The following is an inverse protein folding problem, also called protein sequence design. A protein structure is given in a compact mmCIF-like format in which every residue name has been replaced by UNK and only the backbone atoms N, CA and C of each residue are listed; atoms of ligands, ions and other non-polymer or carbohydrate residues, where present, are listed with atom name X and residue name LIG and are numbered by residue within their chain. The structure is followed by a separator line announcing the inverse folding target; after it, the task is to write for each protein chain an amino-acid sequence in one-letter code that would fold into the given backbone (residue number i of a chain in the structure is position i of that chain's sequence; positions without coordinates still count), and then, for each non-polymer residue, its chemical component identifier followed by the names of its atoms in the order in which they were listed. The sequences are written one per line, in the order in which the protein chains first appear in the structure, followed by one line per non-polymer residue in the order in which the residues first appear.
data_IF_023189187215
#
_entry.id   IF_023189187215
#
_cell.length_a   1.000
_cell.length_b   1.000
_cell.length_c   1.000
_cell.angle_alpha   90.00
_cell.angle_beta   90.00
_cell.angle_gamma   90.00
#
_symmetry.space_group_name_H-M   'P 1'
#
loop_
_entity.id
_entity.type
_entity.pdbx_description
1 polymer ?
#
# COMPACT_ATOMS: atom_id res chain seq x y z
N UNK A 1 -31.24 10.54 -29.48
CA UNK A 1 -30.32 10.34 -27.77
C UNK A 1 -30.50 12.25 -27.97
N UNK A 2 -29.69 12.43 -26.26
CA UNK A 2 -29.38 13.67 -25.52
C UNK A 2 -28.39 13.85 -25.61
N UNK A 3 -27.59 14.89 -26.21
CA UNK A 3 -25.41 14.82 -25.59
C UNK A 3 -25.29 15.31 -24.16
N UNK A 4 -25.02 14.55 -23.40
CA UNK A 4 -24.51 15.11 -21.92
C UNK A 4 -23.17 15.22 -22.23
N UNK A 5 -22.40 16.16 -22.02
CA UNK A 5 -21.01 16.29 -21.82
C UNK A 5 -20.71 16.61 -20.18
N UNK A 6 -19.96 15.56 -19.93
CA UNK A 6 -19.23 15.40 -18.86
C UNK A 6 -17.95 15.97 -18.49
N UNK A 7 -17.67 16.53 -17.17
CA UNK A 7 -15.95 16.96 -16.75
C UNK A 7 -16.18 17.02 -15.25
N UNK A 8 -14.72 16.80 -15.01
CA UNK A 8 -14.92 16.91 -13.35
C UNK A 8 -13.71 18.05 -13.03
N UNK A 9 -14.06 18.76 -11.75
CA UNK A 9 -12.68 19.42 -11.35
C UNK A 9 -12.69 19.04 -9.73
N UNK A 10 -11.48 19.06 -9.35
CA UNK A 10 -10.67 17.93 -8.68
C UNK A 10 -10.42 19.07 -7.90
N UNK A 11 -11.04 19.26 -5.99
CA UNK A 11 -10.87 20.16 -5.14
C UNK A 11 -9.80 19.80 -4.28
N UNK A 12 -9.58 18.30 -4.01
CA UNK A 12 -9.19 17.42 -3.14
C UNK A 12 -9.60 15.79 -2.93
N UNK A 13 -8.46 15.30 -2.96
CA UNK A 13 -8.67 13.83 -2.61
C UNK A 13 -8.25 13.74 -1.03
N UNK A 14 -9.34 13.61 -0.24
CA UNK A 14 -9.57 13.07 1.18
C UNK A 14 -8.78 12.05 1.53
N UNK A 15 -9.04 11.00 1.23
CA UNK A 15 -8.38 9.35 1.87
C UNK A 15 -8.19 8.49 0.43
N UNK A 16 -7.32 8.46 0.86
CA UNK A 16 -6.91 6.89 -0.08
C UNK A 16 -6.76 5.56 0.78
N UNK A 17 -7.53 4.50 0.65
CA UNK A 17 -7.35 3.47 1.82
C UNK A 17 -7.50 2.38 1.23
N UNK A 18 -5.40 1.66 1.76
CA UNK A 18 -5.80 0.13 1.37
C UNK A 18 -6.44 -0.52 1.58
N UNK A 19 -6.76 -0.62 3.25
CA UNK A 19 -7.91 -1.63 4.03
C UNK A 19 -8.59 -1.94 3.78
N UNK A 20 -9.62 -0.51 2.72
CA UNK A 20 -11.37 -0.58 2.46
C UNK A 20 -11.20 -0.57 0.77
N UNK A 21 -9.86 -0.59 0.30
CA UNK A 21 -9.79 -0.85 -1.08
C UNK A 21 -10.84 0.78 -2.01
N UNK A 22 -10.89 1.85 -1.57
CA UNK A 22 -11.46 2.52 -2.27
C UNK A 22 -10.11 4.67 -1.61
N UNK A 23 -11.17 5.57 -2.34
CA UNK A 23 -10.20 6.44 -2.41
C UNK A 23 -11.73 7.03 -2.45
N UNK A 24 -11.30 8.43 -1.76
CA UNK A 24 -12.23 9.67 -1.64
C UNK A 24 -11.77 10.60 -1.69
N UNK A 25 -12.62 11.40 -2.65
CA UNK A 25 -12.16 12.94 -3.14
C UNK A 25 -13.17 13.72 -2.86
N UNK A 26 -13.42 15.46 -2.83
CA UNK A 26 -14.00 16.24 -3.39
C UNK A 26 -13.74 17.36 -4.84
N UNK A 27 -15.37 17.24 -5.32
CA UNK A 27 -15.11 17.46 -6.47
C UNK A 27 -16.47 18.51 -7.14
N UNK A 28 -16.14 18.92 -7.87
CA UNK A 28 -16.94 19.93 -8.79
C UNK A 28 -17.47 18.89 -10.32
N UNK A 29 -18.57 18.23 -10.15
CA UNK A 29 -19.28 17.38 -11.17
C UNK A 29 -20.07 18.62 -12.58
N UNK A 30 -19.11 18.94 -13.49
CA UNK A 30 -19.74 19.64 -14.59
C UNK A 30 -20.65 18.51 -16.02
N UNK A 31 -21.80 19.37 -16.12
CA UNK A 31 -22.38 18.49 -16.83
C UNK A 31 -23.30 19.78 -17.88
N UNK A 32 -23.02 19.41 -19.43
CA UNK A 32 -23.93 20.13 -20.25
C UNK A 32 -24.57 19.49 -21.43
N UNK A 33 -25.66 19.75 -21.10
CA UNK A 33 -26.62 19.40 -22.34
C UNK A 33 -27.58 20.53 -22.53
N UNK A 34 -28.01 20.29 -23.77
CA UNK A 34 -28.79 21.00 -24.62
C UNK A 34 -30.34 20.58 -24.34
N UNK A 35 -30.76 21.45 -24.29
CA UNK A 35 -32.82 21.25 -24.33
C UNK A 35 -33.74 22.53 -24.75
N UNK A 36 -33.92 22.09 -26.01
CA UNK A 36 -34.40 23.22 -26.93
C UNK A 36 -35.59 23.72 -26.10
N UNK A 37 -36.55 23.13 -25.18
CA UNK A 37 -37.74 23.65 -24.91
C UNK A 37 -37.54 24.76 -23.71
N UNK A 38 -36.08 25.30 -23.02
CA UNK A 38 -35.73 26.16 -22.73
C UNK A 38 -35.20 27.29 -23.42
N UNK A 39 -35.02 27.41 -24.47
CA UNK A 39 -34.60 28.64 -25.37
C UNK A 39 -35.06 29.68 -25.13
N UNK A 40 -35.00 31.28 -25.23
CA UNK A 40 -35.70 32.38 -24.55
C UNK A 40 -35.05 33.35 -25.51
N UNK A 41 -35.06 34.30 -26.19
CA UNK A 41 -34.94 35.17 -26.46
C UNK A 41 -34.03 36.37 -25.93
N UNK A 42 -32.81 37.09 -26.37
CA UNK A 42 -31.82 37.62 -25.81
C UNK A 42 -32.70 38.72 -25.39
N UNK A 43 -33.85 38.91 -26.38
CA UNK A 43 -34.14 40.47 -26.54
C UNK A 43 -35.20 40.44 -24.28
N UNK A 44 -35.67 39.67 -24.47
CA UNK A 44 -36.22 39.27 -22.83
C UNK A 44 -35.62 39.02 -21.71
N UNK A 45 -34.36 38.86 -21.90
CA UNK A 45 -33.12 39.02 -20.87
C UNK A 45 -32.10 40.30 -20.92
N UNK A 46 -32.50 41.44 -21.13
CA UNK A 46 -31.63 42.79 -21.78
C UNK A 46 -30.13 42.16 -22.45
N UNK A 47 -30.33 41.47 -23.19
CA UNK A 47 -29.53 41.30 -23.92
C UNK A 47 -28.13 40.17 -23.27
N UNK A 48 -28.93 40.00 -22.68
CA UNK A 48 -27.64 38.82 -21.93
C UNK A 48 -27.93 37.65 -22.30
N UNK A 49 -26.80 36.46 -22.84
CA UNK A 49 -26.91 35.42 -23.26
C UNK A 49 -27.00 34.28 -22.29
N UNK A 50 -26.50 34.37 -21.00
CA UNK A 50 -26.86 33.35 -19.83
C UNK A 50 -27.84 34.25 -18.60
N UNK A 51 -28.71 33.29 -18.13
CA UNK A 51 -29.51 33.64 -17.01
C UNK A 51 -28.79 31.97 -15.96
N UNK A 52 -28.46 32.92 -15.09
CA UNK A 52 -28.18 32.09 -13.64
C UNK A 52 -29.03 31.56 -12.97
N UNK A 53 -30.46 30.44 -13.20
CA UNK A 53 -30.77 29.81 -12.60
C UNK A 53 -31.05 29.98 -10.73
N UNK A 54 -32.30 30.46 -10.18
CA UNK A 54 -32.06 30.55 -8.75
C UNK A 54 -32.08 28.81 -7.98
N UNK A 55 -32.11 29.04 -6.49
CA UNK A 55 -31.74 27.69 -5.65
C UNK A 55 -32.83 26.69 -5.76
N UNK A 56 -32.71 26.07 -6.04
CA UNK A 56 -34.25 24.75 -6.34
C UNK A 56 -34.87 24.15 -7.69
N UNK A 57 -34.50 25.34 -8.96
CA UNK A 57 -35.26 25.12 -10.11
C UNK A 57 -34.80 23.86 -10.29
N UNK A 58 -33.58 23.12 -10.15
CA UNK A 58 -33.02 21.53 -10.34
C UNK A 58 -34.24 20.71 -10.34
N UNK A 59 -35.35 20.92 -9.07
CA UNK A 59 -35.99 20.20 -9.14
C UNK A 59 -37.63 20.00 -9.97
N UNK A 60 -37.22 21.27 -10.35
CA UNK A 60 -38.26 21.86 -11.52
C UNK A 60 -37.90 21.19 -13.26
N UNK A 61 -36.77 21.16 -13.50
CA UNK A 61 -35.83 20.92 -14.30
C UNK A 61 -35.45 19.29 -14.81
N UNK A 62 -35.92 18.81 -16.09
CA UNK A 62 -35.09 17.53 -16.30
C UNK A 62 -33.43 17.93 -16.20
N UNK A 63 -32.68 16.81 -15.25
CA UNK A 63 -31.14 16.83 -15.25
C UNK A 63 -30.89 15.45 -15.35
N UNK A 64 -30.08 15.21 -16.54
CA UNK A 64 -28.95 13.54 -16.43
C UNK A 64 -29.03 12.62 -14.94
N UNK A 65 -29.28 11.82 -14.75
CA UNK A 65 -29.02 10.62 -13.88
C UNK A 65 -27.53 9.73 -14.02
N UNK A 66 -26.85 11.13 -14.13
CA UNK A 66 -25.59 10.42 -13.71
C UNK A 66 -24.94 9.96 -12.19
N UNK A 67 -24.95 8.70 -12.25
CA UNK A 67 -24.77 8.01 -11.35
C UNK A 67 -23.14 7.36 -11.16
N UNK A 68 -22.21 7.32 -9.91
CA UNK A 68 -20.76 7.00 -9.91
C UNK A 68 -21.25 5.09 -9.74
N UNK A 69 -20.94 4.27 -10.76
CA UNK A 69 -21.10 2.75 -11.08
C UNK A 69 -20.13 2.61 -9.68
N UNK A 70 -18.99 2.69 -9.55
CA UNK A 70 -18.40 2.48 -8.54
C UNK A 70 -18.63 3.57 -6.74
N UNK A 71 -19.36 3.66 -6.63
CA UNK A 71 -19.66 4.32 -5.66
C UNK A 71 -19.69 3.12 -4.10
N UNK A 72 -19.30 3.79 -3.43
CA UNK A 72 -19.62 3.45 -1.57
C UNK A 72 -20.36 4.37 -1.53
N UNK A 73 -19.96 5.28 -1.11
CA UNK A 73 -20.38 6.39 -0.39
C UNK A 73 -20.26 7.76 -1.57
N UNK A 74 -21.45 8.58 -1.51
CA UNK A 74 -21.53 9.90 -2.12
C UNK A 74 -22.46 10.74 -1.41
N UNK A 75 -21.94 11.91 -1.06
CA UNK A 75 -22.52 12.80 -0.82
C UNK A 75 -22.67 14.40 -1.42
N UNK A 76 -23.62 14.96 -1.89
CA UNK A 76 -23.95 16.37 -1.89
C UNK A 76 -23.93 17.51 -0.70
N UNK A 77 -22.90 18.44 -0.98
CA UNK A 77 -22.71 19.83 0.20
C UNK A 77 -24.01 20.39 0.08
N UNK A 78 -24.07 21.00 1.24
CA UNK A 78 -25.54 21.52 1.43
C UNK A 78 -25.15 22.64 1.94
N UNK A 79 -23.77 23.20 2.79
CA UNK A 79 -23.31 24.66 3.89
C UNK A 79 -22.82 25.30 2.84
N UNK A 80 -23.40 26.71 3.17
CA UNK A 80 -24.93 27.21 3.98
C UNK A 80 -26.29 27.00 2.98
N UNK A 81 -26.09 26.72 1.85
CA UNK A 81 -27.25 26.40 0.72
C UNK A 81 -26.62 25.53 -0.16
N UNK A 82 -27.34 24.20 -0.92
CA UNK A 82 -27.28 23.41 -1.78
C UNK A 82 -26.10 24.02 -2.37
N UNK A 83 -24.89 22.88 -2.61
CA UNK A 83 -24.11 24.04 -3.73
C UNK A 83 -23.67 23.20 -5.10
N UNK A 84 -25.01 23.79 -6.11
CA UNK A 84 -25.30 23.17 -7.12
C UNK A 84 -25.56 24.83 -7.86
N UNK A 85 -24.63 24.94 -9.02
CA UNK A 85 -24.94 25.77 -10.19
C UNK A 85 -26.12 25.17 -11.53
N UNK A 86 -26.93 26.39 -11.69
CA UNK A 86 -27.55 26.29 -13.15
C UNK A 86 -27.60 27.16 -13.85
N UNK A 87 -26.70 27.59 -14.84
CA UNK A 87 -26.53 28.49 -15.74
C UNK A 87 -27.08 27.76 -17.17
N UNK A 88 -28.47 28.69 -17.96
CA UNK A 88 -29.15 28.58 -18.97
C UNK A 88 -28.52 29.36 -19.72
N UNK A 89 -28.43 29.05 -21.12
CA UNK A 89 -28.07 29.69 -22.63
C UNK A 89 -29.02 30.35 -23.07
N UNK A 90 -29.12 31.51 -23.79
CA UNK A 90 -30.32 31.57 -24.86
C UNK A 90 -30.59 30.57 -25.81
N UNK A 91 -29.55 29.26 -26.41
CA UNK A 91 -29.53 28.45 -27.13
C UNK A 91 -30.48 27.36 -26.81
N UNK A 92 -30.72 27.65 -25.67
CA UNK A 92 -31.12 26.29 -24.71
C UNK A 92 -30.03 25.02 -24.07
N UNK A 93 -28.81 25.55 -24.15
CA UNK A 93 -27.69 25.15 -23.60
C UNK A 93 -27.61 25.21 -21.53
N UNK A 94 -27.61 24.09 -21.68
CA UNK A 94 -27.58 23.95 -20.01
C UNK A 94 -26.39 23.44 -19.15
N UNK A 95 -26.21 24.38 -18.07
CA UNK A 95 -24.74 24.19 -17.23
C UNK A 95 -24.95 23.81 -16.24
N UNK A 96 -25.12 22.62 -15.68
CA UNK A 96 -25.08 21.93 -14.50
C UNK A 96 -23.75 21.90 -13.95
N UNK A 97 -23.45 22.23 -12.55
CA UNK A 97 -22.43 22.00 -11.66
C UNK A 97 -22.89 21.60 -10.20
N UNK A 98 -22.12 20.54 -9.72
CA UNK A 98 -22.62 20.00 -8.25
C UNK A 98 -21.51 20.12 -7.58
N UNK A 99 -21.09 20.32 -6.38
CA UNK A 99 -20.29 20.23 -5.69
C UNK A 99 -20.42 18.44 -4.91
N UNK A 100 -19.10 17.51 -5.03
CA UNK A 100 -19.64 16.35 -4.50
C UNK A 100 -18.82 15.99 -3.98
N UNK A 101 -18.85 15.11 -3.06
CA UNK A 101 -17.37 14.46 -2.08
C UNK A 101 -18.19 12.98 -2.26
N UNK A 102 -17.09 11.99 -2.88
CA UNK A 102 -17.47 10.49 -3.58
C UNK A 102 -16.38 9.73 -2.85
N UNK A 103 -16.46 8.82 -2.22
CA UNK A 103 -15.79 7.46 -1.67
C UNK A 103 -15.99 6.34 -2.93
N UNK A 104 -15.61 5.84 -3.60
CA UNK A 104 -15.33 5.37 -4.71
C UNK A 104 -14.13 4.00 -4.30
N UNK A 105 -14.72 2.75 -4.79
CA UNK A 105 -14.14 1.75 -5.05
C UNK A 105 -12.80 1.72 -5.76
N UNK A 106 -11.82 1.20 -4.90
CA UNK A 106 -10.53 1.38 -6.34
C UNK A 106 -9.85 -0.42 -5.92
N UNK A 107 -9.93 -1.29 -6.69
CA UNK A 107 -9.64 -2.31 -6.71
C UNK A 107 -7.28 -2.41 -6.61
N UNK A 108 -7.01 -2.39 -5.69
CA UNK A 108 -5.46 -1.88 -5.52
C UNK A 108 -4.46 -3.05 -5.63
N UNK A 109 -3.77 -3.20 -6.36
CA UNK A 109 -2.58 -4.05 -6.67
C UNK A 109 -1.32 -3.76 -5.71
N UNK A 110 -1.19 -4.82 -4.49
CA UNK A 110 -0.62 -4.42 -3.68
C UNK A 110 1.36 -5.37 -4.04
N UNK A 111 1.17 -6.04 -5.33
CA UNK A 111 2.16 -6.69 -5.38
C UNK A 111 3.89 -5.70 -5.54
N UNK A 112 3.59 -4.79 -5.28
CA UNK A 112 5.28 -4.06 -5.11
C UNK A 112 4.79 -3.54 -3.90
N UNK A 113 4.21 -3.66 -3.53
CA UNK A 113 3.94 -2.73 -1.80
C UNK A 113 5.22 -2.28 -0.65
N UNK A 114 5.57 -1.43 -0.91
CA UNK A 114 5.10 -0.16 -0.84
C UNK A 114 5.78 0.80 -2.00
N UNK A 115 6.45 0.08 -3.26
CA UNK A 115 7.20 0.92 -4.38
C UNK A 115 5.78 0.68 -5.68
N UNK A 116 4.69 0.52 -5.32
CA UNK A 116 3.94 0.10 -6.48
C UNK A 116 2.79 1.64 -6.53
N UNK A 117 2.06 1.74 -7.99
CA UNK A 117 1.64 2.46 -8.62
C UNK A 117 0.03 1.63 -8.41
N UNK A 118 -0.83 2.69 -8.27
CA UNK A 118 -2.58 2.18 -8.75
C UNK A 118 -3.32 3.01 -9.84
N UNK A 119 -4.20 2.61 -10.26
CA UNK A 119 -4.83 2.57 -11.22
C UNK A 119 -6.30 2.52 -10.81
N UNK A 120 -6.67 4.00 -9.88
CA UNK A 120 -7.78 3.82 -9.36
C UNK A 120 -9.38 4.32 -10.73
N UNK A 121 -10.15 3.36 -10.85
CA UNK A 121 -11.30 4.24 -11.68
C UNK A 121 -12.03 5.06 -11.35
N UNK A 122 -12.95 5.92 -11.80
CA UNK A 122 -14.59 6.87 -11.22
C UNK A 122 -14.92 6.67 -13.06
N UNK A 123 -15.94 6.11 -12.98
CA UNK A 123 -16.72 5.66 -13.42
C UNK A 123 -18.11 6.34 -13.91
N UNK A 124 -18.96 6.79 -14.76
CA UNK A 124 -19.71 7.53 -14.56
C UNK A 124 -20.91 7.09 -15.20
N UNK A 125 -22.32 6.57 -15.18
CA UNK A 125 -23.13 5.82 -16.11
C UNK A 125 -24.40 6.42 -15.77
N UNK A 126 -25.71 6.16 -16.76
CA UNK A 126 -27.03 6.47 -16.53
C UNK A 126 -27.32 5.16 -15.60
N UNK A 127 -28.30 5.91 -15.00
CA UNK A 127 -29.13 5.07 -14.23
C UNK A 127 -30.33 4.13 -14.84
N UNK A 128 -31.20 5.41 -15.39
CA UNK A 128 -32.41 4.69 -16.46
C UNK A 128 -32.27 5.21 -17.72
N UNK A 129 -31.33 5.80 -18.01
CA UNK A 129 -31.50 5.80 -19.56
C UNK A 129 -30.29 5.08 -20.45
N UNK A 130 -31.00 4.44 -21.38
CA UNK A 130 -30.02 3.86 -22.57
C UNK A 130 -29.19 4.45 -23.49
N UNK A 131 -28.26 4.05 -24.65
CA UNK A 131 -28.19 5.15 -25.32
C UNK A 131 -28.83 5.21 -26.41
N UNK A 132 -30.06 4.68 -26.33
CA UNK A 132 -31.27 5.51 -27.56
C UNK A 132 -31.77 7.00 -26.78
N UNK A 133 -31.71 6.88 -25.76
CA UNK A 133 -32.06 8.47 -25.05
C UNK A 133 -31.00 9.11 -24.19
N UNK A 134 -29.60 8.52 -24.51
CA UNK A 134 -28.81 9.38 -23.63
C UNK A 134 -27.35 9.13 -24.11
N UNK A 135 -26.61 9.80 -24.54
CA UNK A 135 -24.82 9.11 -25.58
C UNK A 135 -24.04 10.98 -24.11
N UNK A 136 -23.05 9.81 -23.20
CA UNK A 136 -22.36 10.57 -23.17
C UNK A 136 -21.12 11.01 -23.52
N UNK A 137 -20.62 12.27 -23.47
CA UNK A 137 -19.20 12.43 -24.14
C UNK A 137 -18.56 13.21 -23.21
N UNK A 138 -16.78 13.29 -23.59
CA UNK A 138 -15.88 14.34 -22.66
C UNK A 138 -16.80 15.47 -23.04
N UNK A 139 -16.28 16.71 -22.01
CA UNK A 139 -16.00 18.16 -22.40
C UNK A 139 -14.64 18.53 -22.56
N UNK A 140 -14.28 19.64 -23.81
CA UNK A 140 -13.20 19.54 -24.27
C UNK A 140 -11.78 19.23 -23.15
N UNK A 141 -12.14 19.88 -21.74
CA UNK A 141 -11.11 19.80 -20.76
C UNK A 141 -12.08 19.19 -19.54
N UNK A 142 -12.27 17.65 -20.10
CA UNK A 142 -12.62 16.86 -19.25
C UNK A 142 -12.12 16.79 -17.59
N UNK A 143 -10.77 16.40 -16.89
CA UNK A 143 -10.41 16.71 -16.24
C UNK A 143 -9.23 18.09 -15.93
N UNK A 144 -9.92 18.40 -14.39
CA UNK A 144 -9.01 19.50 -14.28
C UNK A 144 -9.18 19.61 -12.83
N UNK A 145 -8.22 20.06 -12.34
CA UNK A 145 -7.54 20.07 -10.99
C UNK A 145 -7.10 21.66 -10.09
N UNK A 146 -7.25 21.35 -8.83
CA UNK A 146 -6.90 22.94 -8.31
C UNK A 146 -5.23 22.92 -8.20
N UNK A 147 -4.60 24.14 -8.37
CA UNK A 147 -3.44 23.97 -8.21
C UNK A 147 -3.05 23.64 -6.95
N UNK A 148 -1.72 22.92 -6.71
CA UNK A 148 -1.00 22.85 -5.64
C UNK A 148 -1.84 21.53 -4.86
N UNK A 149 -2.93 20.63 -5.30
CA UNK A 149 -3.17 19.34 -5.09
C UNK A 149 -2.27 18.45 -4.56
N UNK A 150 -1.77 18.32 -3.52
CA UNK A 150 -1.15 17.98 -2.75
C UNK A 150 -2.04 16.42 -2.09
N UNK A 151 -0.93 15.10 -1.98
CA UNK A 151 -1.81 14.07 -1.10
C UNK A 151 -0.32 13.51 -0.31
N UNK A 152 -0.87 13.10 0.89
CA UNK A 152 0.18 12.79 2.08
C UNK A 152 0.98 11.29 1.83
N UNK A 153 0.02 10.35 1.04
CA UNK A 153 0.95 8.58 0.81
C UNK A 153 1.57 8.79 -0.74
N UNK A 154 0.53 9.65 -1.57
CA UNK A 154 0.46 9.42 -3.09
C UNK A 154 0.67 10.44 -3.54
N UNK A 155 0.97 10.44 -5.03
CA UNK A 155 1.36 11.67 -5.90
C UNK A 155 0.23 11.24 -7.10
N UNK A 156 -0.73 11.94 -7.10
CA UNK A 156 -0.87 11.72 -8.31
C UNK A 156 -0.19 11.99 -9.91
N UNK A 157 -0.08 10.89 -11.00
CA UNK A 157 1.25 11.15 -11.69
C UNK A 157 0.37 11.76 -12.85
N UNK A 158 -0.69 11.24 -13.16
CA UNK A 158 -1.41 10.93 -15.01
C UNK A 158 -2.96 10.49 -14.58
N UNK A 159 -3.68 10.80 -15.61
CA UNK A 159 -4.94 10.12 -15.68
C UNK A 159 -5.42 10.06 -17.42
N UNK A 160 -6.44 9.05 -17.24
CA UNK A 160 -6.93 8.55 -18.48
C UNK A 160 -8.09 8.15 -18.41
N UNK A 161 -8.64 8.62 -19.71
CA UNK A 161 -9.85 8.30 -20.33
C UNK A 161 -10.27 7.81 -21.30
N UNK A 162 -11.37 6.38 -20.49
CA UNK A 162 -11.90 5.76 -21.44
C UNK A 162 -13.41 5.90 -21.43
N UNK A 163 -14.12 4.85 -22.53
CA UNK A 163 -15.65 4.45 -22.33
C UNK A 163 -15.54 3.34 -22.17
N UNK A 164 -16.81 3.03 -21.35
CA UNK A 164 -17.27 1.59 -20.40
C UNK A 164 -18.43 1.40 -20.38
N UNK A 165 -19.04 1.77 -21.40
CA UNK A 165 -20.49 1.80 -22.07
C UNK A 165 -20.41 -0.12 -22.41
N UNK A 166 -21.73 -0.15 -21.37
CA UNK A 166 -21.77 -1.97 -21.72
C UNK A 166 -23.51 -1.90 -21.76
N UNK A 167 -23.91 -3.72 -22.58
CA UNK A 167 -25.28 -3.64 -22.69
C UNK A 167 -25.40 -4.82 -21.72
N UNK A 168 -26.21 -4.37 -20.82
CA UNK A 168 -27.50 -5.14 -19.98
C UNK A 168 -28.56 -5.57 -20.66
N UNK A 169 -28.93 -6.75 -19.80
CA UNK A 169 -29.94 -7.06 -20.48
C UNK A 169 -31.70 -5.85 -20.31
N UNK A 170 -31.55 -5.27 -20.04
CA UNK A 170 -32.74 -4.01 -19.90
C UNK A 170 -32.07 -2.96 -21.34
N UNK A 171 -30.65 -2.85 -22.05
CA UNK A 171 -30.05 -2.23 -23.40
C UNK A 171 -29.03 -2.13 -23.24
N UNK A 172 -28.32 -1.29 -23.87
CA UNK A 172 -27.19 -0.24 -23.71
C UNK A 172 -26.88 0.43 -22.79
N UNK A 173 -25.92 0.58 -22.30
CA UNK A 173 -26.20 2.59 -21.27
C UNK A 173 -24.61 2.71 -21.36
N UNK A 174 -24.95 4.24 -21.72
CA UNK A 174 -24.02 4.91 -21.52
C UNK A 174 -23.19 5.11 -20.35
N UNK A 175 -21.39 4.88 -20.32
CA UNK A 175 -20.55 4.98 -19.22
C UNK A 175 -19.12 5.25 -19.89
N UNK A 176 -18.75 6.62 -18.88
CA UNK A 176 -17.49 7.07 -19.08
C UNK A 176 -16.52 6.64 -18.27
N UNK A 177 -15.04 6.98 -17.83
CA UNK A 177 -14.35 6.36 -17.48
C UNK A 177 -13.39 7.71 -17.07
N UNK A 178 -12.94 7.81 -15.95
CA UNK A 178 -11.70 8.38 -15.79
C UNK A 178 -10.70 7.62 -14.73
N UNK A 179 -9.45 7.26 -15.22
CA UNK A 179 -8.40 6.11 -14.49
C UNK A 179 -7.74 6.98 -13.94
N UNK A 180 -7.33 7.33 -12.94
CA UNK A 180 -6.36 7.91 -11.78
C UNK A 180 -4.85 7.17 -11.47
N UNK A 181 -3.99 7.67 -11.56
CA UNK A 181 -2.59 6.88 -11.93
C UNK A 181 -1.96 7.40 -10.53
N UNK A 182 -1.87 6.89 -9.58
CA UNK A 182 -1.64 7.34 -8.14
C UNK A 182 -0.06 6.53 -7.97
N UNK A 183 0.86 7.10 -7.72
CA UNK A 183 2.04 6.77 -7.41
C UNK A 183 2.34 6.39 -5.65
N UNK A 184 2.90 5.78 -5.29
CA UNK A 184 2.96 5.67 -3.84
C UNK A 184 4.50 6.72 -3.17
N UNK A 185 4.40 7.20 -2.12
CA UNK A 185 5.58 8.05 -1.97
C UNK A 185 6.01 7.57 -0.75
N UNK A 186 7.33 6.62 -0.69
CA UNK A 186 8.40 5.69 0.09
C UNK A 186 8.63 6.50 1.31
N UNK A 187 9.14 7.82 1.62
CA UNK A 187 10.17 8.34 2.39
C UNK A 187 9.21 7.61 4.07
N UNK A 188 8.28 8.03 3.84
CA UNK A 188 7.16 7.12 5.42
C UNK A 188 7.93 5.76 5.29
N UNK A 189 8.02 4.62 4.22
CA UNK A 189 8.23 3.47 4.90
C UNK A 189 9.13 3.25 4.82
N UNK A 190 10.44 4.42 4.41
CA UNK A 190 11.51 4.32 4.56
C UNK A 190 12.50 4.21 5.94
N UNK A 191 11.87 4.96 6.72
CA UNK A 191 12.11 5.85 7.71
C UNK A 191 11.73 4.80 9.24
N UNK A 192 10.24 4.46 8.79
CA UNK A 192 9.38 3.45 9.89
C UNK A 192 8.84 2.40 9.77
N UNK A 193 9.70 1.66 8.54
CA UNK A 193 9.90 0.62 8.50
C UNK A 193 10.58 -0.48 8.06
N UNK A 194 11.76 0.33 7.11
CA UNK A 194 12.92 -0.26 6.50
C UNK A 194 14.30 -0.13 7.54
N UNK A 195 14.17 1.20 7.78
CA UNK A 195 15.66 1.42 8.75
C UNK A 195 15.67 0.43 9.93
N UNK A 196 14.15 0.69 10.81
CA UNK A 196 14.33 0.02 12.22
C UNK A 196 14.46 -1.75 11.65
N UNK A 197 14.16 -2.36 10.93
CA UNK A 197 14.37 -3.85 10.18
C UNK A 197 15.83 -4.05 9.88
N UNK A 198 16.36 -3.16 9.68
CA UNK A 198 17.97 -3.05 9.32
C UNK A 198 18.68 -3.22 11.02
N UNK A 199 18.07 -2.02 10.86
CA UNK A 199 18.68 -2.21 12.54
C UNK A 199 18.56 -3.45 13.04
N UNK A 200 17.58 -4.07 13.65
CA UNK A 200 17.19 -5.56 14.28
C UNK A 200 18.13 -6.37 13.98
N UNK A 201 18.29 -6.47 12.10
CA UNK A 201 19.20 -7.37 11.75
C UNK A 201 20.05 -7.13 12.61
N UNK A 202 21.08 -5.66 12.68
CA UNK A 202 22.57 -5.62 12.93
C UNK A 202 22.58 -5.99 14.58
N UNK A 203 21.43 -5.51 14.95
CA UNK A 203 21.74 -5.75 16.67
C UNK A 203 21.62 -7.53 16.57
N UNK A 204 20.78 -8.05 16.19
CA UNK A 204 20.93 -9.66 16.23
C UNK A 204 22.68 -10.12 15.95
N UNK A 205 23.74 -9.31 15.31
CA UNK A 205 24.71 -10.12 14.96
C UNK A 205 25.79 -9.38 16.17
N UNK A 206 25.35 -8.82 16.63
CA UNK A 206 25.82 -8.03 18.12
C UNK A 206 26.06 -8.94 19.11
N UNK A 207 25.25 -9.88 19.43
CA UNK A 207 25.41 -11.29 20.01
C UNK A 207 26.66 -11.99 19.99
N UNK A 208 27.29 -12.02 18.48
CA UNK A 208 28.26 -12.80 17.84
C UNK A 208 29.58 -12.23 18.99
N UNK A 209 29.55 -10.55 19.28
CA UNK A 209 30.76 -10.26 20.19
C UNK A 209 30.71 -10.43 21.50
N UNK A 210 29.61 -10.88 22.37
CA UNK A 210 29.59 -10.90 23.65
C UNK A 210 30.04 -12.17 24.05
N UNK A 211 30.89 -12.41 25.16
CA UNK A 211 31.14 -13.84 25.40
C UNK A 211 30.42 -14.60 25.60
N UNK A 212 30.89 -15.98 25.13
CA UNK A 212 30.20 -17.37 25.49
C UNK A 212 29.63 -17.59 26.85
N UNK A 213 30.32 -17.24 27.54
CA UNK A 213 29.61 -17.70 29.29
C UNK A 213 28.33 -16.80 29.79
N UNK A 214 28.77 -15.63 29.17
CA UNK A 214 27.70 -14.67 29.33
C UNK A 214 26.03 -15.04 28.33
N UNK A 215 25.58 -16.34 28.17
CA UNK A 215 24.51 -17.13 28.32
C UNK A 215 23.04 -16.18 28.47
N UNK A 216 22.25 -15.65 29.07
CA UNK A 216 21.74 -14.78 29.97
C UNK A 216 21.58 -13.58 28.63
N UNK A 217 23.07 -13.09 28.35
CA UNK A 217 22.56 -11.93 27.65
C UNK A 217 22.03 -12.34 26.31
N UNK A 218 22.90 -13.42 25.67
CA UNK A 218 22.73 -13.53 24.44
C UNK A 218 21.49 -14.25 24.15
N UNK A 219 20.65 -15.12 24.95
CA UNK A 219 19.56 -15.05 24.54
C UNK A 219 18.09 -14.17 24.39
N UNK A 220 18.20 -13.23 25.47
CA UNK A 220 17.87 -12.24 25.74
C UNK A 220 17.50 -11.52 24.32
N UNK A 221 18.91 -11.11 23.92
CA UNK A 221 19.05 -10.63 22.91
C UNK A 221 18.34 -11.20 21.79
N UNK A 222 18.92 -12.54 21.42
CA UNK A 222 17.93 -13.46 20.37
C UNK A 222 16.47 -13.70 20.16
N UNK A 223 15.97 -13.58 21.90
CA UNK A 223 14.64 -13.73 21.86
C UNK A 223 13.62 -12.30 21.74
N UNK A 224 14.27 -11.32 21.85
CA UNK A 224 13.95 -9.77 21.96
C UNK A 224 13.94 -9.24 20.38
N UNK A 225 15.21 -9.90 19.62
CA UNK A 225 14.86 -9.49 18.29
C UNK A 225 14.18 -10.23 17.18
N UNK A 226 13.41 -10.85 17.60
CA UNK A 226 12.64 -12.73 17.18
C UNK A 226 11.40 -11.52 17.56
N UNK A 227 11.12 -11.46 18.33
CA UNK A 227 9.76 -10.62 18.70
C UNK A 227 9.98 -9.30 18.36
N UNK A 228 10.57 -8.57 18.41
CA UNK A 228 10.35 -7.22 18.11
C UNK A 228 10.29 -6.94 16.22
N UNK A 229 11.06 -7.95 15.47
CA UNK A 229 10.92 -8.86 14.19
C UNK A 229 9.48 -8.80 14.14
N UNK A 230 8.55 -9.77 14.73
CA UNK A 230 7.38 -10.12 14.26
C UNK A 230 6.37 -9.34 14.91
N UNK A 231 6.62 -8.69 16.03
CA UNK A 231 6.37 -7.00 16.29
C UNK A 231 5.86 -6.09 14.92
N UNK A 232 6.91 -5.72 14.14
CA UNK A 232 7.03 -4.79 13.65
C UNK A 232 6.25 -5.48 12.25
N UNK A 233 6.19 -6.70 11.71
CA UNK A 233 5.63 -7.70 10.79
C UNK A 233 4.18 -7.24 10.90
N UNK A 234 3.60 -7.62 12.08
CA UNK A 234 2.26 -7.40 12.09
C UNK A 234 2.05 -5.97 12.40
N UNK A 235 2.52 -5.49 13.21
CA UNK A 235 2.14 -3.85 12.76
C UNK A 235 2.52 -3.32 11.29
N UNK A 236 2.95 -3.91 10.31
CA UNK A 236 2.95 -3.78 8.34
C UNK A 236 1.82 -4.34 8.00
N UNK A 237 1.39 -5.48 8.51
CA UNK A 237 0.32 -6.02 8.13
C UNK A 237 -1.10 -5.41 8.70
N UNK A 238 -1.42 -5.24 9.65
CA UNK A 238 -1.94 -4.57 10.31
C UNK A 238 -2.78 -3.59 9.19
N UNK A 239 -2.09 -2.75 9.25
CA UNK A 239 -2.47 -1.56 7.47
C UNK A 239 -2.62 -2.19 6.34
N UNK A 240 -2.89 -3.10 6.42
CA UNK A 240 -2.46 -3.66 4.75
C UNK A 240 -4.28 -4.35 4.60
N UNK A 241 -5.20 -4.69 3.59
CA UNK A 241 -6.62 -5.03 3.15
C UNK A 241 -5.79 -6.86 3.51
N UNK A 242 -6.52 -8.13 4.07
CA UNK A 242 -5.53 -9.33 3.95
C UNK A 242 -6.37 -9.71 2.41
N UNK A 243 -5.08 -10.05 2.06
CA UNK A 243 -4.86 -10.24 0.41
C UNK A 243 -4.21 -11.52 0.95
N UNK A 244 -4.35 -12.72 -0.29
CA UNK A 244 -3.96 -13.80 -0.45
C UNK A 244 -2.46 -13.95 -0.82
N UNK A 245 -2.14 -12.70 -1.99
CA UNK A 245 -0.94 -13.35 -2.58
C UNK A 245 0.52 -12.13 -1.50
N UNK A 246 1.38 -12.72 -2.41
CA UNK A 246 2.87 -12.38 -1.82
C UNK A 246 3.25 -10.74 -1.91
N UNK A 247 2.95 -10.31 -0.96
CA UNK A 247 3.74 -8.48 -1.11
C UNK A 247 5.57 -7.82 -0.99
N UNK A 248 5.67 -7.89 -1.97
CA UNK A 248 7.31 -7.39 -2.00
C UNK A 248 8.02 -7.20 -0.12
N UNK A 249 6.82 -6.39 0.44
CA UNK A 249 7.34 -6.26 2.36
C UNK A 249 7.04 -7.33 2.83
N UNK A 250 6.56 -8.86 2.12
CA UNK A 250 6.17 -9.66 3.14
C UNK A 250 7.63 -10.52 2.87
N UNK A 251 8.17 -10.43 1.73
CA UNK A 251 9.45 -10.74 1.32
C UNK A 251 10.26 -10.36 2.21
N UNK A 252 10.78 -8.83 1.83
CA UNK A 252 11.54 -8.58 2.95
C UNK A 252 11.38 -8.27 4.39
N UNK A 253 10.52 -8.51 4.83
CA UNK A 253 9.98 -9.26 6.56
C UNK A 253 10.62 -10.49 6.80
N UNK A 254 10.42 -11.08 6.03
CA UNK A 254 10.94 -13.18 5.77
C UNK A 254 12.02 -13.26 5.34
N UNK A 255 12.95 -12.30 4.80
CA UNK A 255 14.15 -12.36 4.84
C UNK A 255 14.61 -11.47 6.17
N UNK A 256 14.45 -10.85 6.54
CA UNK A 256 14.59 -10.26 7.76
C UNK A 256 14.47 -11.27 8.79
N UNK A 257 13.59 -11.67 9.21
CA UNK A 257 13.32 -12.62 10.45
C UNK A 257 14.26 -14.00 9.63
N UNK A 258 14.42 -14.36 8.55
CA UNK A 258 15.22 -15.59 8.94
C UNK A 258 16.95 -15.22 9.32
N UNK A 259 17.13 -13.93 8.89
CA UNK A 259 18.27 -13.63 9.45
C UNK A 259 18.79 -13.55 10.98
N UNK A 260 17.61 -13.08 11.60
CA UNK A 260 17.33 -12.73 13.16
C UNK A 260 17.27 -13.93 13.74
N UNK A 261 16.63 -15.18 12.77
CA UNK A 261 16.79 -17.03 13.36
C UNK A 261 17.72 -17.25 13.12
N UNK A 262 18.69 -17.48 12.15
CA UNK A 262 19.35 -17.86 11.63
C UNK A 262 20.80 -17.54 12.86
N UNK A 263 21.21 -16.34 14.03
CA UNK A 263 22.27 -15.57 14.77
C UNK A 263 21.27 -16.39 15.59
N UNK A 264 20.18 -16.98 16.02
CA UNK A 264 20.01 -17.90 17.68
C UNK A 264 20.22 -19.21 17.29
N UNK A 265 20.14 -19.81 16.16
CA UNK A 265 20.61 -21.08 15.44
C UNK A 265 22.20 -20.99 16.26
N UNK A 266 22.78 -20.06 15.38
CA UNK A 266 24.31 -20.19 15.60
C UNK A 266 25.01 -19.97 17.01
N UNK A 267 23.91 -19.01 17.76
CA UNK A 267 23.94 -19.12 19.11
C UNK A 267 23.89 -21.07 19.93
N UNK A 268 22.82 -21.43 19.65
CA UNK A 268 22.36 -22.43 20.14
C UNK A 268 23.60 -23.54 19.94
N UNK A 269 23.76 -23.55 18.53
CA UNK A 269 24.96 -24.64 17.88
C UNK A 269 26.26 -24.60 18.91
N UNK A 270 27.21 -23.12 19.16
CA UNK A 270 28.16 -22.76 19.70
C UNK A 270 27.89 -23.07 21.27
N UNK A 271 26.66 -22.89 21.57
CA UNK A 271 26.84 -22.95 23.24
C UNK A 271 27.03 -24.64 23.47
N UNK A 272 25.99 -25.25 22.49
CA UNK A 272 26.10 -27.26 22.85
C UNK A 272 27.54 -27.64 22.44
N UNK A 273 28.53 -26.66 21.57
CA UNK A 273 29.85 -27.41 21.46
C UNK A 273 30.74 -27.04 22.45
N UNK A 274 30.37 -25.62 22.86
CA UNK A 274 31.10 -25.71 23.78
C UNK A 274 31.02 -26.37 25.63
N UNK A 275 29.82 -26.88 25.87
CA UNK A 275 29.71 -27.55 26.66
C UNK A 275 29.96 -28.94 26.79
N UNK A 276 30.18 -28.68 25.24
CA UNK A 276 30.80 -30.83 24.83
C UNK A 276 32.23 -30.57 25.17
N UNK A 277 33.01 -29.67 24.62
CA UNK A 277 34.39 -28.94 24.98
C UNK A 277 34.57 -29.14 26.37
N UNK A 278 33.81 -28.26 27.22
CA UNK A 278 33.84 -27.90 28.75
C UNK A 278 33.92 -29.51 29.75
N UNK A 279 33.33 -30.22 28.96
CA UNK A 279 32.62 -31.55 29.39
C UNK A 279 33.89 -32.46 29.20
N UNK A 280 34.54 -32.27 27.94
CA UNK A 280 35.46 -33.56 27.57
C UNK A 280 36.70 -33.09 28.48
N UNK A 281 37.44 -31.23 28.33
CA UNK A 281 38.27 -31.22 29.65
C UNK A 281 38.07 -31.73 31.14
N UNK A 282 36.89 -31.54 31.55
CA UNK A 282 36.76 -31.88 32.62
C UNK A 282 36.92 -33.23 33.27
N UNK A 283 36.88 -34.36 32.11
CA UNK A 283 36.83 -35.64 31.87
C UNK A 283 38.41 -35.94 31.46
N UNK A 284 39.35 -35.46 30.97
CA UNK A 284 40.77 -35.42 30.80
C UNK A 284 41.37 -35.17 31.99
N UNK A 285 40.97 -34.22 32.59
CA UNK A 285 41.55 -33.16 34.25
C UNK A 285 41.40 -34.47 35.15
N UNK A 286 40.42 -34.61 35.17
CA UNK A 286 39.94 -35.93 36.23
C UNK A 286 40.18 -37.06 36.13
N UNK A 287 40.75 -37.63 34.99
CA UNK A 287 40.98 -38.51 34.41
C UNK A 287 42.71 -38.86 34.73
N UNK A 288 43.29 -37.10 35.10
CA UNK A 288 44.77 -37.21 35.14
C UNK A 288 45.15 -37.29 36.54
N UNK A 289 43.95 -36.93 37.54
CA UNK A 289 43.82 -36.39 38.79
C UNK A 289 43.55 -38.01 39.78
N UNK A 290 42.51 -38.77 38.87
CA UNK A 290 43.07 -40.36 39.50
C UNK A 290 43.68 -41.49 39.11
N UNK A 291 44.69 -41.22 37.86
CA UNK A 291 46.02 -42.24 37.70
C UNK A 291 46.64 -42.18 39.34
N UNK A 292 46.91 -43.42 39.64
CA UNK A 292 47.86 -43.62 40.37
C UNK A 292 49.43 -43.41 39.89
N UNK A 293 50.24 -42.66 40.49
CA UNK A 293 51.29 -42.78 39.99
C UNK A 293 52.49 -43.75 39.80
N UNK A 294 52.29 -44.80 39.86
CA UNK A 294 52.80 -45.90 39.34
C UNK A 294 52.50 -46.32 38.02
N UNK A 295 51.25 -45.97 37.11
CA UNK A 295 50.43 -45.75 35.49
C UNK A 295 51.37 -44.95 35.62
N UNK A 296 51.22 -43.23 35.89
CA UNK A 296 51.89 -42.28 35.08
C UNK A 296 53.48 -42.74 34.74
N UNK A 297 54.51 -43.68 35.52
CA UNK A 297 55.60 -43.18 35.27
C UNK A 297 55.68 -44.95 33.88
N UNK A 298 54.99 -45.39 34.31
CA UNK A 298 54.84 -46.75 33.19
C UNK A 298 54.64 -46.39 31.85
N UNK A 299 53.41 -44.93 31.11
CA UNK A 299 53.03 -44.30 30.21
C UNK A 299 54.23 -43.64 30.13
N UNK A 300 55.03 -43.33 30.44
CA UNK A 300 55.98 -42.68 30.30
C UNK A 300 57.10 -43.17 30.70
N UNK A 301 57.45 -44.15 30.49
CA UNK A 301 58.29 -45.18 29.89
C UNK A 301 58.30 -46.34 29.01
N UNK A 302 56.75 -46.02 28.23
CA UNK A 302 56.02 -46.67 27.12
C UNK A 302 56.86 -45.63 26.05
N UNK A 303 56.01 -44.37 26.40
CA UNK A 303 57.10 -42.90 25.24
C UNK A 303 58.62 -43.09 24.43
N UNK A 304 59.17 -42.94 26.07
CA UNK A 304 60.83 -43.13 25.58
C UNK A 304 60.87 -44.46 24.60
N UNK A 305 60.39 -45.60 25.24
CA UNK A 305 60.64 -46.91 24.15
C UNK A 305 60.45 -46.45 23.03
N UNK A 306 59.25 -45.95 22.79
CA UNK A 306 59.00 -45.62 21.36
C UNK A 306 59.59 -44.80 20.83
N UNK A 307 59.95 -43.50 21.22
CA UNK A 307 60.80 -42.71 20.28
C UNK A 307 62.10 -42.82 20.22
N UNK A 308 62.38 -43.89 20.72
CA UNK A 308 64.37 -44.41 20.87
C UNK A 308 64.10 -45.60 19.42
N UNK A 309 62.95 -46.55 19.64
CA UNK A 309 62.82 -47.10 18.44
C UNK A 309 62.24 -46.65 16.85
N UNK A 310 62.24 -45.15 16.78
CA UNK A 310 61.84 -44.35 16.00
C UNK A 310 63.38 -43.46 15.75
N UNK A 311 63.85 -43.31 16.62
CA UNK A 311 65.35 -42.85 16.12
C UNK A 311 65.97 -43.74 15.26
N UNK A 312 66.19 -44.99 15.71
CA UNK A 312 67.10 -46.43 15.36
C UNK A 312 66.39 -46.59 13.48
N UNK A 313 64.86 -46.06 13.24
CA UNK A 313 64.80 -46.54 11.92
C UNK A 313 65.01 -45.63 10.96
N UNK A 314 65.68 -44.72 11.47
CA UNK A 314 66.02 -43.15 10.63
C UNK A 314 67.39 -42.65 10.47
N UNK A 315 68.41 -44.10 10.24
CA UNK A 315 69.83 -44.45 10.10
C UNK A 315 69.72 -44.89 9.23
N UNK A 316 69.17 -45.97 8.61
CA UNK A 316 69.23 -46.73 7.45
C UNK A 316 68.56 -46.42 5.96
#
# INVERSE_FOLDING_TARGET
PTIVQLGIYINSFYAISEQTMDFSLNLYLRQQWRDNRLQYDKKDNNGQDKLKLGDGMWDRLWTPDVFFRNEKKAAFHVVTTPNRLLNLHSNGTVWYVSKITATLSCPMRLHKYPLDTQDCPMMFESFGYTMEHIIYKWLPSPVQREKGLELPQFRLVDHSLNDCSQNYTTGAYPCLEVRFILKRDIGYYMIQLYVPTVLIVILSWVAFWISIDAIPARVTIGLLTVLTMTTQSTGARTQLPRVSYIKAIDVWMVVCLIFVFASLLEFAVVNVFSRKEIRQTRRSSFRKRTMPRDEEIALEQVSISCDCHRLLTSQN
#
